data_IF_467015544978
#
_entry.id   IF_467015544978
#
_cell.length_a   1.000
_cell.length_b   1.000
_cell.length_c   1.000
_cell.angle_alpha   90.00
_cell.angle_beta   90.00
_cell.angle_gamma   90.00
#
_symmetry.space_group_name_H-M   'P 1'
#
loop_
_entity.id
_entity.type
_entity.pdbx_description
1 polymer ?
#
# COMPACT_ATOMS: atom_id res chain seq x y z
N UNK A 1 14.07 5.78 5.89
CA UNK A 1 12.67 5.81 6.14
C UNK A 1 11.74 4.82 6.64
N UNK A 2 11.40 4.59 7.52
CA UNK A 2 10.96 3.49 8.30
C UNK A 2 9.77 2.86 7.25
N UNK A 3 9.87 1.28 7.44
CA UNK A 3 9.18 0.71 6.14
C UNK A 3 7.34 1.03 6.67
N UNK A 4 7.21 1.52 8.12
CA UNK A 4 5.63 1.53 8.45
C UNK A 4 5.40 2.88 8.25
N UNK A 5 6.13 4.02 8.33
CA UNK A 5 6.00 5.37 7.94
C UNK A 5 5.86 5.37 6.08
N UNK A 6 6.35 4.67 5.52
CA UNK A 6 6.18 4.07 4.06
C UNK A 6 4.77 3.75 3.76
N UNK A 7 4.55 2.78 4.34
CA UNK A 7 2.95 2.49 3.90
C UNK A 7 1.90 3.39 4.91
N UNK A 8 1.90 3.77 5.70
CA UNK A 8 0.84 4.90 6.01
C UNK A 8 1.05 5.97 5.37
N UNK A 9 2.14 6.38 4.83
CA UNK A 9 2.00 7.49 3.59
C UNK A 9 1.26 7.11 2.53
N UNK A 10 1.30 5.99 2.15
CA UNK A 10 0.98 5.38 0.93
C UNK A 10 -0.56 5.41 1.10
N UNK A 11 -1.08 4.94 2.13
CA UNK A 11 -2.73 4.99 2.41
C UNK A 11 -3.30 6.08 2.93
N UNK A 12 -2.36 7.00 3.37
CA UNK A 12 -3.09 8.22 3.08
C UNK A 12 -3.42 8.80 1.57
N UNK A 13 -2.42 8.85 0.64
CA UNK A 13 -2.03 8.95 -0.67
C UNK A 13 -3.60 8.47 -0.73
N UNK A 14 -3.98 7.32 -0.97
CA UNK A 14 -4.99 6.18 -1.57
C UNK A 14 -6.17 6.63 -0.75
N UNK A 15 -6.67 7.09 0.58
CA UNK A 15 -7.31 7.25 1.05
C UNK A 15 -7.92 9.12 0.96
N UNK A 16 -6.78 9.98 0.28
CA UNK A 16 -6.94 11.13 -0.18
C UNK A 16 -7.96 10.75 -1.75
N UNK A 17 -7.19 9.89 -2.30
CA UNK A 17 -8.05 9.92 -3.49
C UNK A 17 -8.78 9.05 -3.96
N UNK A 18 -9.34 8.38 -2.98
CA UNK A 18 -10.89 7.79 -2.77
C UNK A 18 -11.63 9.08 -2.22
N UNK A 19 -11.35 9.97 -2.12
CA UNK A 19 -12.89 11.31 -2.02
C UNK A 19 -12.67 11.93 -2.95
N UNK A 20 -11.86 12.34 -4.11
CA UNK A 20 -12.26 12.59 -5.33
C UNK A 20 -13.19 12.06 -6.37
N UNK A 21 -14.23 12.13 -7.26
CA UNK A 21 -14.83 11.82 -7.74
C UNK A 21 -14.39 11.80 -9.26
N UNK A 22 -14.53 10.57 -9.61
CA UNK A 22 -13.88 10.34 -11.51
C UNK A 22 -13.01 8.90 -11.14
N UNK A 23 -12.40 8.40 -11.97
CA UNK A 23 -11.25 7.47 -12.06
C UNK A 23 -10.85 6.99 -10.78
N UNK A 24 -10.66 5.66 -11.20
CA UNK A 24 -10.13 4.38 -10.44
C UNK A 24 -8.94 5.42 -9.69
N UNK A 25 -9.07 4.81 -8.19
CA UNK A 25 -8.33 5.85 -7.32
C UNK A 25 -6.93 4.88 -6.97
N UNK A 26 -7.13 3.66 -7.72
CA UNK A 26 -5.83 2.91 -7.41
C UNK A 26 -4.66 3.36 -8.51
N UNK A 27 -5.34 4.00 -9.72
CA UNK A 27 -4.12 4.06 -10.96
C UNK A 27 -4.05 5.72 -10.61
N UNK A 28 -4.54 6.70 -9.84
CA UNK A 28 -3.82 7.28 -9.62
C UNK A 28 -2.76 7.80 -7.92
N UNK A 29 -3.17 6.48 -7.33
CA UNK A 29 -2.22 6.58 -6.35
C UNK A 29 -0.99 6.14 -6.71
N UNK A 30 -0.91 5.23 -7.93
CA UNK A 30 0.18 4.70 -8.65
C UNK A 30 0.90 5.67 -9.31
N UNK A 31 0.20 6.23 -9.99
CA UNK A 31 0.84 7.87 -10.82
C UNK A 31 1.47 8.72 -10.01
N UNK A 32 0.77 9.17 -8.68
CA UNK A 32 1.56 10.16 -7.77
C UNK A 32 2.73 9.53 -6.77
N UNK A 33 2.22 7.92 -6.71
CA UNK A 33 3.78 7.76 -5.94
C UNK A 33 4.59 7.80 -6.91
N UNK A 34 4.56 7.00 -8.56
CA UNK A 34 5.48 7.52 -9.59
C UNK A 34 6.30 8.67 -9.68
N UNK A 35 5.68 9.59 -9.46
CA UNK A 35 5.87 11.28 -9.96
C UNK A 35 6.98 11.81 -8.49
N UNK A 36 6.34 11.23 -7.49
CA UNK A 36 6.27 12.28 -6.32
C UNK A 36 7.91 11.47 -5.40
N UNK A 37 8.08 9.69 -5.89
CA UNK A 37 8.65 8.82 -4.80
C UNK A 37 9.69 8.65 -5.72
N UNK A 38 11.18 8.43 -5.34
CA UNK A 38 12.40 8.42 -5.75
C UNK A 38 12.02 6.59 -6.17
N UNK A 39 13.51 6.33 -7.18
CA UNK A 39 13.18 4.77 -7.43
C UNK A 39 13.51 3.86 -6.29
N UNK A 40 14.37 4.13 -5.79
CA UNK A 40 14.76 3.34 -4.02
C UNK A 40 13.51 3.51 -3.65
N UNK A 41 12.60 4.55 -3.03
CA UNK A 41 11.40 4.75 -2.56
C UNK A 41 10.23 3.42 -3.00
N UNK A 42 10.33 3.16 -4.30
CA UNK A 42 9.61 2.40 -5.18
C UNK A 42 9.64 1.49 -4.77
N UNK A 43 11.00 0.86 -4.77
CA UNK A 43 11.56 -0.13 -4.86
C UNK A 43 11.12 -0.97 -3.44
N UNK A 44 11.38 -0.13 -2.12
CA UNK A 44 11.28 -0.37 -0.67
C UNK A 44 9.89 -0.78 -0.79
N UNK A 45 8.79 0.05 -1.25
CA UNK A 45 7.48 -0.23 -0.87
C UNK A 45 7.07 -1.66 -1.67
N UNK A 46 7.72 -2.12 -3.23
CA UNK A 46 7.20 -3.38 -3.42
C UNK A 46 7.79 -4.24 -2.67
N UNK A 47 8.66 -4.05 -1.84
CA UNK A 47 9.43 -5.12 -0.99
C UNK A 47 8.38 -5.36 0.12
N UNK A 48 7.96 -4.44 0.64
CA UNK A 48 6.54 -3.99 1.52
C UNK A 48 5.49 -4.92 1.44
N UNK A 49 4.74 -4.69 0.16
CA UNK A 49 3.91 -4.97 -0.41
C UNK A 49 3.76 -6.68 -0.33
N UNK A 50 4.69 -7.17 -0.88
CA UNK A 50 4.92 -8.34 -0.80
C UNK A 50 5.05 -9.35 0.47
N UNK A 51 5.32 -8.64 1.82
CA UNK A 51 5.59 -8.96 2.98
C UNK A 51 4.12 -8.79 3.87
N UNK A 52 3.51 -7.78 3.40
CA UNK A 52 1.88 -7.57 4.01
C UNK A 52 0.53 -8.87 4.00
N UNK A 53 1.06 -9.51 2.91
CA UNK A 53 -0.04 -10.58 2.57
C UNK A 53 0.18 -12.07 3.42
N UNK A 54 1.57 -12.12 3.46
CA UNK A 54 2.19 -13.15 4.45
C UNK A 54 1.05 -13.04 6.11
N UNK A 55 1.14 -12.19 6.21
CA UNK A 55 0.26 -11.50 7.64
C UNK A 55 -1.07 -11.93 7.67
N UNK A 56 -1.28 -11.65 7.32
CA UNK A 56 -3.42 -12.05 7.01
C UNK A 56 -3.81 -13.14 6.71
N UNK A 57 -3.32 -13.88 6.15
CA UNK A 57 -3.54 -15.54 5.85
C UNK A 57 -3.13 -16.42 6.91
N UNK A 58 -2.78 -16.23 7.92
CA UNK A 58 -2.42 -16.93 9.14
C UNK A 58 -3.09 -16.98 10.38
N UNK A 59 -4.33 -16.40 9.90
CA UNK A 59 -5.29 -16.50 11.43
C UNK A 59 -6.92 -16.67 10.92
N UNK A 60 -7.03 -17.56 9.94
CA UNK A 60 -8.28 -18.24 9.53
C UNK A 60 -8.28 -20.25 9.44
N UNK A 61 -6.89 -20.48 10.90
CA UNK A 61 -6.38 -22.07 11.05
C UNK A 61 -7.18 -21.94 11.89
N UNK A 62 -8.41 -21.94 12.52
CA UNK A 62 -9.11 -22.57 14.16
C UNK A 62 -9.66 -23.30 13.57
N UNK A 63 -9.32 -24.71 13.71
CA UNK A 63 -10.61 -25.72 13.37
C UNK A 63 -11.75 -26.14 14.67
N UNK A 64 -13.25 -26.06 13.84
CA UNK A 64 -14.11 -26.53 14.70
C UNK A 64 -13.76 -28.09 15.88
N UNK A 65 -14.37 -27.70 16.94
CA UNK A 65 -14.51 -29.17 17.97
C UNK A 65 -15.49 -30.31 17.20
#
# INVERSE_FOLDING_TARGET
MSPEKMVHMANQIATFFKTQPGAEASDKVAEHIRDFWEPRMRAQLRGYVGQGEAASIRLSSRPPS
#
